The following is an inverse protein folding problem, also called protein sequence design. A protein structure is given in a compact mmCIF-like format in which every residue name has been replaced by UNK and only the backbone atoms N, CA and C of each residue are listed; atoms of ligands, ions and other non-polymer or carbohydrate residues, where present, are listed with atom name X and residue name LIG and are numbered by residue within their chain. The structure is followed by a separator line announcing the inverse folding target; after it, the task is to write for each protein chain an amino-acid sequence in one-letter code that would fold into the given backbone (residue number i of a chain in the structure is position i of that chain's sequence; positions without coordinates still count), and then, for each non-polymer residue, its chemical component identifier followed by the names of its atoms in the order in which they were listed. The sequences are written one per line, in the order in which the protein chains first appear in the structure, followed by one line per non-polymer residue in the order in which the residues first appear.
data_IF_631410356175
#
_entry.id   IF_631410356175
#
_cell.length_a   1.000
_cell.length_b   1.000
_cell.length_c   1.000
_cell.angle_alpha   90.00
_cell.angle_beta   90.00
_cell.angle_gamma   90.00
#
_symmetry.space_group_name_H-M   'P 1'
#
loop_
_entity.id
_entity.type
_entity.pdbx_description
1 polymer ?
#
# COMPACT_ATOMS: atom_id res chain seq x y z
N UNK A 1 -27.86 21.17 -0.95
CA UNK A 1 -27.28 20.00 -0.82
C UNK A 1 -26.16 19.99 0.10
N UNK A 2 -25.80 19.58 1.32
CA UNK A 2 -24.87 19.78 2.36
C UNK A 2 -23.98 18.90 2.25
N UNK A 3 -22.30 18.88 1.09
CA UNK A 3 -21.84 18.11 1.31
C UNK A 3 -20.99 17.43 2.48
N UNK A 4 -21.42 16.69 2.76
CA UNK A 4 -20.33 15.97 4.03
C UNK A 4 -18.92 16.04 3.96
N UNK A 5 -18.25 17.02 3.99
CA UNK A 5 -16.39 17.22 4.37
C UNK A 5 -16.10 16.71 5.21
N UNK A 6 -15.29 15.32 4.56
CA UNK A 6 -14.65 14.61 5.61
C UNK A 6 -13.27 15.12 5.97
N UNK A 7 -13.31 15.54 7.37
CA UNK A 7 -12.11 16.25 7.86
C UNK A 7 -10.98 15.29 7.73
N UNK A 8 -9.98 15.72 7.03
CA UNK A 8 -8.61 15.26 7.02
C UNK A 8 -7.89 14.72 8.32
N UNK A 9 -7.84 12.97 7.92
CA UNK A 9 -7.12 12.42 8.82
C UNK A 9 -5.40 12.11 8.37
N UNK A 10 -5.04 12.78 9.40
CA UNK A 10 -3.31 13.20 9.31
C UNK A 10 -2.82 11.44 9.16
N UNK A 11 -3.33 10.67 10.08
CA UNK A 11 -3.11 8.70 9.70
C UNK A 11 -3.15 8.53 8.97
N UNK A 12 -3.90 8.69 7.79
CA UNK A 12 -4.22 8.16 6.04
C UNK A 12 -3.03 8.70 5.38
N UNK A 13 -1.94 7.56 5.60
CA UNK A 13 -0.60 7.88 4.54
C UNK A 13 -0.20 6.62 4.17
N UNK A 14 0.49 6.55 3.12
CA UNK A 14 1.13 5.65 2.67
C UNK A 14 1.67 4.53 3.36
N UNK A 15 1.14 3.62 2.95
CA UNK A 15 1.44 2.27 3.28
C UNK A 15 2.86 1.72 2.88
N UNK A 16 3.44 1.77 1.85
CA UNK A 16 4.76 1.10 1.33
C UNK A 16 5.68 2.73 1.42
N UNK A 17 6.54 2.12 1.49
CA UNK A 17 8.12 2.97 0.72
C UNK A 17 8.13 2.31 -0.84
N UNK A 18 7.75 3.44 -1.98
CA UNK A 18 7.92 3.46 -2.81
C UNK A 18 8.06 4.87 -3.66
N UNK A 19 8.97 4.14 -4.52
CA UNK A 19 9.73 4.83 -5.29
C UNK A 19 9.16 5.58 -6.30
N UNK A 20 9.73 6.78 -6.37
CA UNK A 20 8.84 7.91 -6.57
C UNK A 20 7.50 8.55 -5.87
N UNK A 21 7.87 8.19 -4.66
CA UNK A 21 6.91 9.15 -3.49
C UNK A 21 6.81 10.52 -3.53
N UNK A 22 5.63 11.17 -4.00
CA UNK A 22 5.48 12.62 -3.98
C UNK A 22 5.79 13.20 -2.47
N UNK A 23 6.32 12.59 -1.37
CA UNK A 23 5.89 13.23 0.32
C UNK A 23 6.14 14.55 0.04
N UNK A 24 7.86 14.44 -0.49
CA UNK A 24 8.52 15.44 -0.66
C UNK A 24 7.84 17.08 -1.41
N UNK A 25 7.32 17.02 -2.31
CA UNK A 25 6.91 17.84 -2.92
C UNK A 25 5.19 17.89 -2.93
N UNK A 26 4.83 17.53 -1.35
CA UNK A 26 2.89 17.85 -1.77
C UNK A 26 3.01 19.14 -1.52
N UNK A 27 3.19 19.96 -0.81
CA UNK A 27 3.35 21.24 -0.51
C UNK A 27 3.17 21.92 -2.12
N UNK A 28 3.93 21.64 -2.96
CA UNK A 28 3.74 22.38 -4.46
C UNK A 28 2.66 21.52 -4.74
N UNK A 29 2.93 20.60 -5.32
CA UNK A 29 1.50 19.98 -5.84
C UNK A 29 0.13 20.30 -5.38
N UNK A 30 -0.11 20.52 -3.72
CA UNK A 30 -1.47 21.09 -3.32
C UNK A 30 -1.71 22.45 -3.83
N UNK A 31 -0.77 23.35 -3.54
CA UNK A 31 -0.71 24.64 -4.28
C UNK A 31 -1.67 24.64 -5.76
N UNK A 32 -1.56 23.54 -6.89
CA UNK A 32 -2.17 23.48 -7.88
C UNK A 32 -3.14 22.71 -7.83
N UNK A 33 -3.91 21.68 -6.76
CA UNK A 33 -4.68 21.01 -6.83
C UNK A 33 -6.03 22.16 -6.68
N UNK A 34 -7.02 22.21 -7.22
CA UNK A 34 -8.40 23.11 -7.52
C UNK A 34 -8.68 22.67 -5.86
N UNK A 35 -9.47 23.79 -5.55
CA UNK A 35 -9.98 23.96 -4.11
C UNK A 35 -11.69 22.97 -4.24
N UNK A 36 -12.06 23.13 -5.59
CA UNK A 36 -13.40 22.46 -5.77
C UNK A 36 -13.06 21.08 -7.28
N UNK A 37 -13.52 20.00 -7.03
CA UNK A 37 -13.63 19.27 -8.27
C UNK A 37 -14.59 17.87 -7.42
N UNK A 38 -14.69 17.24 -8.49
CA UNK A 38 -16.10 16.19 -8.58
C UNK A 38 -15.01 15.01 -8.11
N UNK A 39 -14.59 14.18 -9.08
CA UNK A 39 -13.60 12.94 -8.90
C UNK A 39 -12.49 13.49 -8.92
N UNK A 40 -11.52 12.53 -8.34
CA UNK A 40 -10.25 12.60 -8.16
C UNK A 40 -10.06 11.32 -8.84
N UNK A 41 -8.94 11.86 -9.94
CA UNK A 41 -8.53 10.75 -10.63
C UNK A 41 -6.72 10.38 -10.56
N UNK A 42 -6.30 9.31 -9.99
CA UNK A 42 -5.12 9.11 -10.02
C UNK A 42 -4.53 7.64 -11.04
N UNK A 43 -4.16 8.16 -12.13
CA UNK A 43 -4.02 6.69 -13.01
C UNK A 43 -2.47 5.94 -12.76
N UNK A 44 -1.69 6.63 -11.91
CA UNK A 44 -0.03 6.01 -11.39
C UNK A 44 -0.45 6.24 -9.81
N UNK A 45 -1.04 5.59 -9.37
CA UNK A 45 -1.20 5.93 -7.65
C UNK A 45 0.18 5.57 -6.87
N UNK A 46 1.01 4.40 -7.03
CA UNK A 46 2.21 4.37 -6.65
C UNK A 46 2.08 3.96 -5.20
N UNK A 47 3.05 4.83 -4.17
CA UNK A 47 2.18 4.90 -2.68
C UNK A 47 1.17 5.64 -1.88
N UNK A 48 0.38 6.47 -3.30
CA UNK A 48 -1.06 7.28 -2.91
C UNK A 48 -0.56 8.15 -1.98
N UNK A 49 1.00 8.90 -2.27
CA UNK A 49 1.18 9.86 -1.16
C UNK A 49 0.18 11.25 -1.94
N UNK A 50 -0.28 11.58 -2.77
CA UNK A 50 -1.42 12.73 -3.13
C UNK A 50 -2.46 12.21 -2.94
N UNK A 51 -3.10 11.21 -3.10
CA UNK A 51 -4.63 10.61 -2.51
C UNK A 51 -4.76 10.89 -1.44
N UNK A 52 -3.87 10.29 -0.30
CA UNK A 52 -4.00 10.48 1.33
C UNK A 52 -3.76 12.38 1.57
N UNK A 53 -3.07 13.02 1.31
CA UNK A 53 -2.63 13.91 1.27
C UNK A 53 -4.48 14.78 0.92
N UNK A 54 -5.50 14.89 -0.03
CA UNK A 54 -6.17 15.29 -0.33
C UNK A 54 -7.79 14.91 0.12
N UNK A 55 -7.43 13.32 0.13
CA UNK A 55 -8.70 12.59 0.44
C UNK A 55 -9.60 13.07 0.48
N UNK A 56 -10.18 12.86 -1.41
CA UNK A 56 -11.60 12.96 -1.46
C UNK A 56 -12.43 12.17 -1.44
N UNK A 57 -13.99 12.51 -1.65
CA UNK A 57 -15.06 11.68 -1.42
C UNK A 57 -14.84 10.63 -2.44
N UNK A 58 -14.74 11.37 -3.56
CA UNK A 58 -15.03 10.56 -5.06
C UNK A 58 -13.45 10.36 -5.78
N UNK A 59 -13.12 9.35 -5.98
CA UNK A 59 -11.77 8.93 -6.44
C UNK A 59 -11.93 7.53 -7.32
N UNK A 60 -10.88 7.61 -8.47
CA UNK A 60 -10.77 6.52 -9.63
C UNK A 60 -9.57 6.25 -9.28
N UNK A 61 -9.14 5.38 -8.74
CA UNK A 61 -7.14 4.81 -8.58
C UNK A 61 -7.20 3.94 -9.56
N UNK A 62 -5.37 3.32 -9.64
CA UNK A 62 -5.27 3.06 -10.77
C UNK A 62 -3.61 2.63 -11.02
N UNK A 63 -2.80 1.53 -11.42
CA UNK A 63 -1.43 1.37 -11.00
C UNK A 63 -1.27 0.28 -12.03
N UNK A 64 -0.10 -0.12 -12.58
CA UNK A 64 -0.32 -0.78 -13.41
C UNK A 64 0.52 -2.34 -12.98
N UNK A 65 1.13 -1.91 -11.45
CA UNK A 65 1.50 -2.80 -10.74
C UNK A 65 -0.16 -3.34 -9.68
N UNK A 66 -0.10 -4.76 -10.16
CA UNK A 66 -1.50 -5.49 -9.50
C UNK A 66 -1.55 -6.13 -8.02
N UNK A 67 -0.34 -5.92 -7.50
CA UNK A 67 0.29 -6.37 -6.30
C UNK A 67 -0.10 -5.17 -5.45
N UNK A 68 -0.30 -3.97 -5.72
CA UNK A 68 -0.12 -2.43 -5.36
C UNK A 68 -1.56 -2.82 -4.86
N UNK A 69 -2.55 -2.65 -6.01
CA UNK A 69 -3.70 -2.40 -6.15
C UNK A 69 -4.16 -3.45 -5.19
N UNK A 70 -4.11 -4.72 -5.45
CA UNK A 70 -4.72 -5.91 -4.47
C UNK A 70 -4.01 -5.11 -2.54
N UNK A 71 -3.04 -4.68 -2.44
CA UNK A 71 -2.98 -4.56 -1.14
C UNK A 71 -3.69 -3.45 -1.03
N UNK A 72 -3.90 -2.36 -1.50
CA UNK A 72 -4.85 -1.09 -1.16
C UNK A 72 -6.50 -1.39 -1.27
N UNK A 73 -7.15 -3.22 -1.99
CA UNK A 73 -8.03 -3.70 -2.05
C UNK A 73 -8.52 -4.35 -0.46
N UNK A 74 -7.11 -4.97 -0.23
CA UNK A 74 -7.09 -5.48 1.00
C UNK A 74 -7.44 -4.97 2.52
N UNK A 75 -6.58 -3.80 2.38
CA UNK A 75 -6.52 -2.85 3.50
C UNK A 75 -7.71 -2.07 3.32
N UNK A 76 -8.65 -2.28 2.18
CA UNK A 76 -10.21 -1.66 2.33
C UNK A 76 -10.93 -2.54 2.86
N UNK A 77 -11.08 -3.66 2.29
CA UNK A 77 -11.98 -4.83 2.25
C UNK A 77 -11.86 -6.10 3.77
N UNK A 78 -10.49 -6.15 4.00
CA UNK A 78 -10.15 -7.42 4.90
C UNK A 78 -9.06 -6.68 6.16
N UNK A 79 -9.48 -5.68 6.08
CA UNK A 79 -7.75 -4.97 7.27
C UNK A 79 -7.48 -6.06 8.59
N UNK A 80 -9.03 -6.34 9.24
CA UNK A 80 -8.47 -7.00 10.40
C UNK A 80 -7.60 -8.37 10.45
N UNK A 81 -8.09 -9.01 9.11
CA UNK A 81 -7.83 -10.28 8.70
C UNK A 81 -5.83 -9.97 8.04
N UNK A 82 -5.76 -8.79 7.47
CA UNK A 82 -4.70 -8.43 7.22
C UNK A 82 -4.16 -8.02 8.32
N UNK A 83 -4.16 -7.73 9.44
CA UNK A 83 -3.20 -7.05 10.24
C UNK A 83 -2.85 -8.29 11.39
N UNK A 84 -3.88 -9.67 11.07
CA UNK A 84 -3.64 -11.14 11.93
C UNK A 84 -2.17 -11.63 11.51
N UNK A 85 -1.91 -11.79 10.06
CA UNK A 85 -1.30 -11.95 8.94
C UNK A 85 0.24 -11.69 8.96
N UNK A 86 -0.06 -9.72 9.25
CA UNK A 86 1.03 -9.24 9.51
C UNK A 86 1.71 -9.47 10.61
N UNK A 87 0.84 -9.99 11.72
CA UNK A 87 1.55 -10.00 13.41
C UNK A 87 2.35 -11.47 13.21
N UNK A 88 1.98 -12.29 12.23
CA UNK A 88 2.94 -13.51 12.37
C UNK A 88 4.53 -13.46 11.93
N UNK A 89 4.53 -12.45 11.06
CA UNK A 89 6.11 -12.39 9.87
C UNK A 89 7.38 -12.40 11.35
N UNK A 90 8.63 -12.64 11.14
CA UNK A 90 9.32 -12.07 11.76
C UNK A 90 10.67 -11.49 11.34
N UNK A 91 11.41 -10.75 11.47
CA UNK A 91 12.55 -10.19 10.93
C UNK A 91 13.82 -10.60 11.27
N UNK A 92 13.75 -11.70 10.07
CA UNK A 92 15.40 -12.48 10.26
C UNK A 92 15.33 -13.07 8.92
N UNK A 93 16.71 -13.30 8.44
CA UNK A 93 17.58 -13.24 7.15
C UNK A 93 16.85 -14.48 6.27
N UNK A 94 16.43 -15.81 7.39
CA UNK A 94 16.33 -16.77 6.65
C UNK A 94 14.46 -16.88 6.44
N UNK A 95 14.05 -16.12 7.42
CA UNK A 95 12.61 -16.10 7.23
C UNK A 95 11.94 -15.68 5.94
N UNK A 96 12.91 -14.22 5.79
CA UNK A 96 12.13 -13.18 4.63
C UNK A 96 12.78 -14.03 3.50
N UNK A 97 13.71 -14.87 3.27
CA UNK A 97 13.95 -15.66 1.92
C UNK A 97 13.15 -16.68 1.76
N UNK A 98 12.75 -17.07 2.99
CA UNK A 98 11.50 -18.33 2.61
C UNK A 98 10.15 -17.43 1.82
N UNK A 99 9.62 -16.60 2.53
CA UNK A 99 8.44 -15.78 2.38
C UNK A 99 9.13 -15.05 0.60
N UNK A 100 10.32 -14.68 0.78
CA UNK A 100 10.38 -13.78 -0.25
C UNK A 100 11.00 -14.99 -1.56
N UNK A 101 11.04 -16.36 -1.62
CA UNK A 101 11.12 -17.23 -3.40
C UNK A 101 9.54 -17.78 -3.16
N UNK A 102 8.45 -17.51 -2.38
CA UNK A 102 7.16 -18.07 -2.75
C UNK A 102 6.51 -17.95 -4.27
N UNK A 103 7.35 -16.69 -4.64
CA UNK A 103 6.86 -16.78 -5.66
C UNK A 103 7.92 -17.37 -6.71
N UNK A 104 8.82 -17.92 -7.00
CA UNK A 104 9.80 -18.51 -7.68
C UNK A 104 8.97 -20.13 -7.98
N UNK A 105 7.89 -20.52 -7.55
CA UNK A 105 7.46 -21.52 -7.46
C UNK A 105 5.41 -20.97 -7.61
N UNK A 106 5.51 -20.78 -9.17
CA UNK A 106 3.75 -20.63 -9.70
C UNK A 106 2.90 -21.37 -8.89
N UNK A 107 3.33 -22.25 -9.09
CA UNK A 107 2.20 -23.25 -8.31
C UNK A 107 1.81 -22.91 -7.05
N UNK A 108 2.39 -22.51 -5.99
CA UNK A 108 2.66 -22.42 -5.21
C UNK A 108 2.05 -20.70 -4.55
N UNK A 109 2.71 -19.34 -5.37
CA UNK A 109 2.16 -18.43 -5.66
C UNK A 109 1.21 -18.35 -5.78
N UNK A 110 0.36 -19.19 -7.10
CA UNK A 110 -1.03 -18.59 -7.65
C UNK A 110 -1.73 -19.27 -6.99
N UNK A 111 -1.87 -20.45 -5.52
CA UNK A 111 -2.98 -20.59 -4.71
C UNK A 111 -2.49 -19.31 -3.47
N UNK A 112 -1.72 -18.24 -3.49
CA UNK A 112 -1.75 -17.47 -2.33
C UNK A 112 -3.07 -16.68 -2.58
N UNK A 113 -3.65 -16.82 -1.58
CA UNK A 113 -5.04 -15.68 -1.64
C UNK A 113 -4.50 -14.43 -1.41
N UNK A 114 -5.51 -13.43 -1.91
CA UNK A 114 -5.31 -12.05 -1.69
C UNK A 114 -4.77 -11.33 -0.68
N UNK A 115 -5.05 -11.44 0.86
CA UNK A 115 -4.98 -11.47 2.04
C UNK A 115 -3.48 -11.90 1.95
N UNK A 116 -2.70 -12.83 1.55
CA UNK A 116 -1.66 -13.54 1.52
C UNK A 116 -0.37 -12.58 0.68
N UNK A 117 -1.07 -12.55 -0.39
CA UNK A 117 -0.59 -11.39 -1.63
C UNK A 117 -0.18 -10.23 -0.91
N UNK A 118 -1.18 -9.69 -0.34
CA UNK A 118 -1.03 -8.26 0.37
C UNK A 118 -0.22 -8.25 1.65
N UNK A 119 -0.20 -9.28 2.13
CA UNK A 119 0.35 -9.44 3.67
C UNK A 119 1.75 -9.57 3.19
N UNK A 120 2.46 -10.39 2.38
CA UNK A 120 3.48 -10.68 1.40
C UNK A 120 4.47 -9.37 1.68
N UNK A 121 3.63 -8.43 0.53
CA UNK A 121 3.95 -7.11 -0.10
C UNK A 121 4.77 -6.28 0.72
N UNK A 122 3.18 -6.41 1.66
CA UNK A 122 3.68 -5.07 2.80
C UNK A 122 4.97 -5.65 3.76
N UNK A 123 5.09 -6.64 4.07
CA UNK A 123 5.86 -7.10 5.05
C UNK A 123 7.37 -7.21 4.08
N UNK A 124 7.80 -7.97 2.66
CA UNK A 124 8.79 -7.38 1.79
C UNK A 124 9.17 -6.20 1.76
N UNK A 125 8.24 -5.56 1.52
CA UNK A 125 8.54 -3.68 1.29
C UNK A 125 9.06 -3.15 2.55
N UNK A 126 8.55 -3.59 3.77
CA UNK A 126 9.15 -3.29 5.50
C UNK A 126 10.49 -3.94 5.87
N UNK A 127 10.46 -5.11 5.48
CA UNK A 127 11.93 -6.15 5.70
C UNK A 127 13.57 -5.72 4.44
N UNK A 128 12.74 -5.67 3.27
CA UNK A 128 14.00 -5.23 2.08
C UNK A 128 14.82 -4.43 2.32
N UNK A 129 16.04 -4.28 1.54
CA UNK A 129 16.43 -3.11 1.50
C UNK A 129 16.09 -1.84 0.66
N UNK A 130 16.23 -0.87 1.63
CA UNK A 130 15.24 0.34 1.12
C UNK A 130 14.14 0.15 0.73
N UNK A 131 13.21 -0.90 1.04
CA UNK A 131 11.95 -0.78 1.21
C UNK A 131 11.82 -0.85 -0.71
N UNK A 132 12.27 -1.53 -1.46
CA UNK A 132 12.09 -0.99 -2.64
C UNK A 132 11.47 -2.27 -3.54
N UNK A 133 10.53 -1.90 -3.96
CA UNK A 133 9.60 -2.79 -5.13
C UNK A 133 10.68 -2.85 -6.05
N UNK A 134 11.39 -4.06 -5.92
CA UNK A 134 11.98 -4.83 -7.68
C UNK A 134 11.58 -6.08 -8.07
N UNK A 135 11.40 -6.40 -8.96
CA UNK A 135 11.30 -7.54 -9.94
C UNK A 135 12.45 -8.08 -10.61
N UNK A 136 12.54 -9.28 -10.67
CA UNK A 136 13.12 -9.42 -12.06
C UNK A 136 12.38 -9.78 -13.42
N UNK A 137 12.91 -10.06 -14.68
CA UNK A 137 12.37 -10.36 -15.96
C UNK A 137 10.93 -11.49 -15.86
N UNK A 138 10.52 -12.36 -14.63
CA UNK A 138 10.20 -13.57 -14.64
C UNK A 138 8.89 -12.84 -13.62
N UNK A 139 8.87 -11.74 -12.89
CA UNK A 139 8.22 -11.09 -12.18
C UNK A 139 8.47 -10.96 -10.65
N UNK A 140 9.65 -12.25 -10.33
CA UNK A 140 9.93 -12.33 -8.91
C UNK A 140 10.20 -10.73 -8.40
N UNK A 141 9.56 -11.35 -7.08
CA UNK A 141 10.21 -10.11 -6.19
C UNK A 141 12.36 -10.44 -6.07
N UNK A 142 12.91 -9.54 -6.12
CA UNK A 142 14.68 -9.74 -6.32
C UNK A 142 15.30 -8.46 -5.16
N UNK A 143 14.71 -7.90 -4.24
CA UNK A 143 15.19 -7.07 -3.36
C UNK A 143 15.80 -7.80 -2.20
N UNK A 144 17.14 -7.70 -1.73
CA UNK A 144 18.17 -8.23 -0.80
C UNK A 144 17.18 -8.22 0.69
N UNK A 145 17.38 -8.57 1.52
CA UNK A 145 17.35 -8.52 3.19
C UNK A 145 17.87 -7.36 3.37
N UNK A 146 17.18 -6.31 4.27
CA UNK A 146 17.49 -4.84 4.67
C UNK A 146 18.17 -5.24 5.87
N UNK A 147 18.76 -5.97 6.63
CA UNK A 147 18.78 -5.69 7.79
C UNK A 147 18.81 -5.21 8.98
N UNK A 148 17.37 -4.56 8.98
CA UNK A 148 17.17 -3.54 9.86
C UNK A 148 16.62 -4.01 11.51
N UNK A 149 17.33 -3.81 12.68
CA UNK A 149 16.86 -4.22 13.85
C UNK A 149 15.33 -4.29 13.96
N UNK A 150 15.05 -3.14 13.93
CA UNK A 150 13.26 -3.47 14.28
C UNK A 150 12.21 -2.54 13.31
N UNK A 151 12.45 -3.14 11.77
CA UNK A 151 11.42 -2.63 11.20
C UNK A 151 9.73 -2.52 11.22
N UNK A 152 9.17 -1.70 11.03
CA UNK A 152 7.85 -1.63 11.25
C UNK A 152 6.85 -2.16 10.62
N UNK A 153 7.23 -3.87 10.52
CA UNK A 153 5.95 -4.74 9.79
C UNK A 153 4.13 -4.11 9.70
N UNK A 154 4.27 -4.12 10.90
CA UNK A 154 2.72 -3.77 11.44
C UNK A 154 2.79 -2.25 11.49
N UNK A 155 2.06 -1.71 11.29
CA UNK A 155 1.23 -0.39 12.05
C UNK A 155 -0.24 -0.54 11.89
N UNK A 156 -0.88 -0.69 12.95
CA UNK A 156 -2.37 -0.88 13.22
C UNK A 156 -3.33 0.11 13.09
N UNK A 157 -3.34 0.93 13.21
CA UNK A 157 -3.36 2.79 13.56
C UNK A 157 -3.24 3.00 12.09
N UNK A 158 -2.20 3.05 11.61
CA UNK A 158 -1.89 3.66 9.92
C UNK A 158 -3.13 2.24 8.84
N UNK A 159 -3.21 1.30 8.88
CA UNK A 159 -3.98 0.45 8.64
C UNK A 159 -5.84 0.54 8.56
N UNK A 160 -5.86 0.70 9.75
CA UNK A 160 -7.19 0.69 10.35
C UNK A 160 -7.64 2.56 9.88
N UNK A 161 -7.05 3.40 10.19
CA UNK A 161 -7.20 4.45 9.13
C UNK A 161 -7.71 4.92 7.85
N UNK A 162 -6.57 4.03 6.99
CA UNK A 162 -6.96 4.30 5.24
C UNK A 162 -8.50 3.57 4.93
N UNK A 163 -8.15 2.40 6.05
CA UNK A 163 -9.60 1.28 5.58
C UNK A 163 -11.13 2.13 5.99
N UNK A 164 -11.06 3.00 7.04
CA UNK A 164 -11.83 3.72 7.68
C UNK A 164 -11.96 5.09 6.56
N UNK A 165 -11.13 5.73 5.88
CA UNK A 165 -11.06 6.69 4.72
C UNK A 165 -11.53 6.03 3.98
N UNK A 166 -11.50 4.70 3.23
CA UNK A 166 -11.63 4.42 2.10
C UNK A 166 -13.12 3.62 1.71
N UNK A 167 -13.19 3.32 3.11
CA UNK A 167 -14.67 2.62 3.60
C UNK A 167 -16.10 4.10 3.65
N UNK A 168 -15.34 5.07 4.13
CA UNK A 168 -16.30 6.18 3.76
C UNK A 168 -15.93 6.80 2.44
N UNK A 169 -15.42 6.87 1.67
CA UNK A 169 -14.80 7.94 0.55
C UNK A 169 -15.42 6.56 -0.39
N UNK A 170 -15.97 6.82 -2.00
CA UNK A 170 -16.29 6.54 -2.75
C UNK A 170 -14.87 5.97 -3.71
N UNK A 171 -14.33 5.30 -3.39
CA UNK A 171 -13.05 5.01 -4.23
C UNK A 171 -13.04 3.87 -4.91
N UNK A 172 -12.68 3.89 -5.83
CA UNK A 172 -13.21 3.00 -7.16
C UNK A 172 -11.24 2.49 -7.49
N UNK A 173 -10.80 1.70 -7.06
CA UNK A 173 -9.67 0.86 -7.80
C UNK A 173 -9.74 0.33 -9.07
N UNK A 174 -9.26 0.81 -10.48
CA UNK A 174 -9.06 0.15 -12.16
C UNK A 174 -8.15 -1.07 -11.95
#
# INVERSE_FOLDING_TARGET
MYRILIKRNDKVQPVLKWAGGKRQILNEISKYIPKNFNTYYEPFLGGGSVLFNIQPINAVVNDMNSELINMYQVVKDNVEELIQYLKAYRNNEEYFYKIRNLDRDKNIFNKLNHIERASRLIYLNRTCFNGLYRTNKSGEFNAPFGKYDNPTILNKDLLRAISKYFNIANIKFL
#
